data_IF_942671276419
#
_entry.id   IF_942671276419
#
_cell.length_a   1.000
_cell.length_b   1.000
_cell.length_c   1.000
_cell.angle_alpha   90.00
_cell.angle_beta   90.00
_cell.angle_gamma   90.00
#
_symmetry.space_group_name_H-M   'P 1'
#
loop_
_entity.id
_entity.type
_entity.pdbx_description
1 polymer ?
#
# COMPACT_ATOMS: atom_id res chain seq x y z
N UNK A 1 27.24 -13.40 -14.40
CA UNK A 1 25.49 -13.45 -14.46
C UNK A 1 25.95 -13.27 -13.09
N UNK A 2 25.95 -11.95 -12.36
CA UNK A 2 26.09 -11.28 -11.53
C UNK A 2 24.34 -11.02 -10.39
N UNK A 3 24.80 -11.75 -9.21
CA UNK A 3 23.41 -11.65 -8.47
C UNK A 3 23.56 -10.06 -8.00
N UNK A 4 22.23 -10.04 -8.22
CA UNK A 4 21.33 -8.82 -8.16
C UNK A 4 21.51 -8.57 -6.24
N UNK A 5 22.19 -8.53 -5.87
CA UNK A 5 21.92 -7.99 -4.25
C UNK A 5 21.15 -7.01 -3.75
N UNK A 6 19.92 -6.79 -3.89
CA UNK A 6 18.86 -6.43 -3.60
C UNK A 6 18.72 -6.10 -1.72
N UNK A 7 19.60 -6.56 -1.43
CA UNK A 7 19.67 -6.51 0.29
C UNK A 7 20.73 -5.31 0.48
N UNK A 8 21.58 -4.54 -0.05
CA UNK A 8 22.83 -3.69 0.26
C UNK A 8 22.05 -2.28 -0.13
N UNK A 9 20.84 -2.17 -0.07
CA UNK A 9 20.21 -0.65 -0.37
C UNK A 9 19.67 0.00 1.11
N UNK A 10 20.45 0.99 1.34
CA UNK A 10 20.11 1.56 2.62
C UNK A 10 18.52 1.77 2.89
N UNK A 11 17.97 1.86 2.19
CA UNK A 11 16.20 2.21 2.03
C UNK A 11 15.70 0.84 2.71
N UNK A 12 16.01 -0.70 2.63
CA UNK A 12 15.20 -1.95 2.72
C UNK A 12 15.72 -2.24 4.18
N UNK A 13 16.90 -1.78 5.01
CA UNK A 13 16.94 -1.77 6.46
C UNK A 13 16.06 -0.83 6.83
N UNK A 14 14.87 -1.04 7.13
CA UNK A 14 14.04 -0.43 8.07
C UNK A 14 15.23 -0.17 10.00
N UNK A 15 15.62 0.32 9.75
CA UNK A 15 16.12 0.73 11.26
C UNK A 15 14.78 1.78 11.62
N UNK A 16 14.46 0.90 13.16
CA UNK A 16 14.20 1.60 13.71
C UNK A 16 14.91 2.82 14.07
N UNK A 17 13.96 4.41 13.92
CA UNK A 17 14.62 4.93 14.60
C UNK A 17 14.30 5.34 15.63
N UNK A 18 15.57 5.41 16.43
CA UNK A 18 15.67 5.70 18.19
C UNK A 18 14.56 6.41 18.61
N UNK A 19 14.26 7.53 19.58
CA UNK A 19 13.45 7.93 20.21
C UNK A 19 14.14 9.45 19.50
N UNK A 20 13.59 10.28 18.83
CA UNK A 20 14.38 11.54 18.48
C UNK A 20 13.87 12.27 19.08
N UNK A 21 14.19 13.96 19.38
CA UNK A 21 14.13 14.22 20.76
C UNK A 21 12.69 15.30 19.70
N UNK A 22 12.68 15.30 19.18
CA UNK A 22 11.10 15.16 18.19
C UNK A 22 9.87 15.10 18.75
N UNK A 23 10.19 13.51 18.90
CA UNK A 23 9.05 12.78 19.51
C UNK A 23 8.88 12.85 21.74
N UNK A 24 9.53 13.47 22.03
CA UNK A 24 9.25 14.42 23.08
C UNK A 24 8.32 15.56 22.76
N UNK A 25 7.80 16.40 21.69
CA UNK A 25 7.03 17.50 21.31
C UNK A 25 5.67 16.93 20.96
N UNK A 26 5.56 15.76 20.69
CA UNK A 26 3.94 14.95 20.54
C UNK A 26 3.30 14.93 20.96
N UNK A 27 3.63 15.02 22.60
CA UNK A 27 2.40 15.22 23.61
C UNK A 27 1.38 16.07 23.62
N UNK A 28 2.36 17.27 23.37
CA UNK A 28 1.13 18.43 23.81
C UNK A 28 -0.08 18.59 22.79
N UNK A 29 -1.08 18.63 23.97
CA UNK A 29 -2.68 18.42 22.93
C UNK A 29 -3.04 19.23 22.38
N UNK A 30 -2.19 20.20 21.79
CA UNK A 30 -2.17 21.21 20.12
C UNK A 30 -1.66 19.77 19.01
N UNK A 31 -0.52 19.76 19.67
CA UNK A 31 -0.03 18.36 18.40
C UNK A 31 -0.70 17.46 18.20
N UNK A 32 -1.13 16.43 19.63
CA UNK A 32 -2.18 15.54 19.58
C UNK A 32 -3.32 15.54 18.96
N UNK A 33 -4.15 17.16 18.75
CA UNK A 33 -5.62 17.51 17.93
C UNK A 33 -5.37 17.47 16.67
N UNK A 34 -3.84 18.33 16.16
CA UNK A 34 -3.99 18.57 15.06
C UNK A 34 -3.38 17.56 14.38
N UNK A 35 -2.67 15.92 14.87
CA UNK A 35 -2.43 14.63 14.12
C UNK A 35 -3.71 13.84 13.86
N UNK A 36 -4.50 13.98 15.34
CA UNK A 36 -5.84 13.09 14.77
C UNK A 36 -6.80 13.94 13.80
N UNK A 37 -6.82 15.44 13.40
CA UNK A 37 -7.58 15.97 12.41
C UNK A 37 -7.16 15.77 11.01
N UNK A 38 -5.74 16.03 11.13
CA UNK A 38 -5.20 15.19 9.42
C UNK A 38 -5.24 14.02 9.76
N UNK A 39 -5.13 13.11 9.83
CA UNK A 39 -4.88 12.02 10.15
C UNK A 39 -6.82 11.06 9.68
N UNK A 40 -7.26 11.86 10.44
CA UNK A 40 -9.24 11.81 10.13
C UNK A 40 -9.75 12.08 8.74
N UNK A 41 -8.77 13.16 7.73
CA UNK A 41 -8.83 14.19 6.79
C UNK A 41 -8.29 12.56 5.54
N UNK A 42 -6.77 12.00 5.83
CA UNK A 42 -6.35 11.25 5.20
C UNK A 42 -6.87 10.10 5.31
N UNK A 43 -7.36 9.16 6.43
CA UNK A 43 -8.32 8.04 6.74
C UNK A 43 -9.71 8.24 5.46
N UNK A 44 -10.48 9.38 5.50
CA UNK A 44 -11.68 9.43 4.69
C UNK A 44 -11.29 9.66 3.65
N UNK A 45 -10.40 9.95 3.24
CA UNK A 45 -10.33 10.03 1.44
C UNK A 45 -8.83 9.76 0.88
N UNK A 46 -8.66 8.30 0.55
CA UNK A 46 -7.86 7.73 0.68
C UNK A 46 -8.30 7.16 -1.26
N UNK A 47 -7.21 7.94 -2.16
CA UNK A 47 -7.62 7.63 -3.61
C UNK A 47 -6.47 6.54 -4.29
N UNK A 48 -6.82 5.26 -4.45
CA UNK A 48 -5.98 3.98 -5.11
C UNK A 48 -6.13 4.72 -6.71
N UNK A 49 -4.36 3.93 -6.98
CA UNK A 49 -3.87 4.29 -8.49
C UNK A 49 -4.53 3.12 -9.01
N UNK A 50 -4.96 3.28 -10.44
CA UNK A 50 -4.89 2.45 -11.41
C UNK A 50 -4.00 1.55 -11.50
N UNK A 51 -3.34 0.54 -10.69
CA UNK A 51 -2.41 -0.94 -11.20
C UNK A 51 -3.41 -2.25 -10.83
N UNK A 52 -3.16 -2.70 -12.21
CA UNK A 52 -3.44 -4.03 -12.31
C UNK A 52 -2.65 -4.77 -13.07
N UNK A 53 -2.53 -6.17 -12.69
CA UNK A 53 -1.18 -6.84 -13.31
C UNK A 53 -1.88 -8.36 -13.53
N UNK A 54 -3.45 -9.09 -12.83
CA UNK A 54 -3.61 -10.22 -13.26
C UNK A 54 -5.47 -10.33 -12.53
N UNK A 55 -5.69 -11.72 -12.74
CA UNK A 55 -6.94 -11.46 -12.17
C UNK A 55 -7.44 -11.08 -10.98
N UNK A 56 -6.59 -10.60 -10.05
CA UNK A 56 -7.49 -9.75 -8.73
C UNK A 56 -7.28 -8.40 -9.04
N UNK A 57 -7.04 -7.79 -10.93
CA UNK A 57 -7.50 -6.93 -10.77
C UNK A 57 -8.91 -6.66 -10.97
N UNK A 58 -9.85 -7.71 -11.68
CA UNK A 58 -10.57 -7.92 -12.17
C UNK A 58 -12.22 -7.94 -10.21
N UNK A 59 -11.53 -8.51 -9.72
CA UNK A 59 -11.96 -8.47 -8.33
C UNK A 59 -11.60 -7.04 -7.83
N UNK A 60 -10.94 -6.64 -7.88
CA UNK A 60 -10.76 -5.38 -7.83
C UNK A 60 -11.47 -3.84 -8.41
N UNK A 61 -11.72 -4.02 -10.02
CA UNK A 61 -12.78 -3.75 -10.52
C UNK A 61 -14.73 -3.98 -10.23
N UNK A 62 -14.16 -5.46 -9.91
CA UNK A 62 -15.69 -5.38 -8.85
C UNK A 62 -15.99 -4.79 -7.75
N UNK A 63 -15.11 -4.37 -6.79
CA UNK A 63 -15.13 -3.47 -5.96
C UNK A 63 -15.56 -2.28 -5.86
N UNK A 64 -15.68 -1.76 -7.35
CA UNK A 64 -16.22 -0.10 -7.35
C UNK A 64 -17.61 -0.80 -7.91
N UNK A 65 -18.00 -1.49 -8.49
CA UNK A 65 -18.97 -1.62 -8.77
C UNK A 65 -20.59 -1.31 -7.77
N UNK A 66 -21.47 -1.29 -8.08
CA UNK A 66 -22.75 -0.73 -7.51
C UNK A 66 -22.82 -1.63 -5.92
N UNK A 67 -22.63 -2.75 -6.32
CA UNK A 67 -23.07 -3.79 -5.33
C UNK A 67 -21.77 -3.66 -4.29
N UNK A 68 -20.41 -3.22 -4.11
CA UNK A 68 -19.79 -3.46 -2.85
C UNK A 68 -19.71 -1.78 -2.93
N UNK A 69 -19.15 -1.06 -3.77
CA UNK A 69 -19.06 0.20 -3.91
C UNK A 69 -17.98 1.08 -2.83
N UNK A 70 -16.53 0.67 -3.23
CA UNK A 70 -16.22 1.17 -2.33
C UNK A 70 -15.90 2.59 -1.94
N UNK A 71 -16.12 3.39 -2.84
CA UNK A 71 -16.97 4.52 -3.03
C UNK A 71 -17.49 4.88 -1.17
N UNK A 72 -18.43 4.66 -0.28
CA UNK A 72 -18.37 4.96 0.58
C UNK A 72 -17.71 4.78 1.97
N UNK A 73 -16.23 3.68 1.02
CA UNK A 73 -15.10 3.90 2.48
C UNK A 73 -14.11 5.21 1.71
N UNK A 74 -14.89 5.99 0.79
CA UNK A 74 -13.31 7.18 0.33
C UNK A 74 -12.71 7.56 -0.47
N UNK A 75 -12.57 6.13 -0.75
CA UNK A 75 -11.95 5.88 -2.08
C UNK A 75 -12.44 5.40 -3.31
N UNK A 76 -12.87 6.38 -3.77
CA UNK A 76 -14.45 6.26 -5.08
C UNK A 76 -13.23 6.37 -6.02
N UNK A 77 -12.24 7.29 -6.38
CA UNK A 77 -11.53 7.98 -7.13
C UNK A 77 -10.34 7.16 -7.74
N UNK A 78 -10.60 6.27 -8.52
CA UNK A 78 -8.84 5.44 -9.31
C UNK A 78 -8.38 6.28 -9.84
N UNK A 79 -7.17 6.68 -9.55
CA UNK A 79 -6.65 7.87 -10.30
C UNK A 79 -5.73 6.80 -11.34
N UNK A 80 -5.25 7.45 -12.62
CA UNK A 80 -4.33 6.95 -13.51
C UNK A 80 -2.87 7.27 -13.41
N UNK A 81 -2.73 8.76 -12.97
CA UNK A 81 -1.60 8.96 -12.45
C UNK A 81 -1.00 8.94 -10.61
N UNK A 82 0.16 8.15 -11.41
CA UNK A 82 0.63 8.07 -9.59
C UNK A 82 0.74 9.00 -8.65
N UNK A 83 1.17 10.22 -9.00
CA UNK A 83 1.27 11.85 -8.78
C UNK A 83 0.22 12.29 -7.71
N UNK A 84 -1.32 11.59 -8.10
CA UNK A 84 -2.19 11.99 -7.61
C UNK A 84 -2.95 10.79 -6.64
N UNK A 85 -2.06 9.91 -6.50
CA UNK A 85 -2.66 8.71 -5.72
C UNK A 85 -2.09 8.46 -4.37
N UNK A 86 -2.54 8.10 -3.35
CA UNK A 86 -2.25 7.83 -2.15
C UNK A 86 -2.21 6.56 -2.13
N UNK A 87 -2.73 5.37 -2.53
CA UNK A 87 -3.13 4.19 -2.33
C UNK A 87 -2.43 3.19 -3.64
N UNK A 88 -1.44 2.67 -3.65
CA UNK A 88 -0.93 1.60 -4.39
C UNK A 88 -1.86 0.01 -3.97
N UNK A 89 -2.31 -0.45 -4.60
CA UNK A 89 -3.07 -2.02 -4.81
C UNK A 89 -2.52 -2.31 -5.79
N UNK A 90 -1.51 -3.50 -5.14
CA UNK A 90 -1.20 -4.38 -6.29
C UNK A 90 -1.56 -5.29 -6.45
N UNK A 91 -2.34 -5.58 -7.63
CA UNK A 91 -3.15 -6.61 -7.88
C UNK A 91 -3.03 -7.95 -8.55
N UNK A 92 -2.37 -8.51 -7.85
CA UNK A 92 -2.35 -10.19 -8.63
C UNK A 92 -0.83 -10.55 -8.54
N UNK A 93 -0.44 -11.19 -9.76
CA UNK A 93 1.18 -11.83 -9.60
C UNK A 93 2.26 -10.79 -10.24
N UNK A 94 2.92 -10.76 -10.04
CA UNK A 94 4.05 -9.51 -10.78
C UNK A 94 5.41 -10.33 -11.19
N UNK A 95 5.22 -10.06 -12.34
CA UNK A 95 6.49 -10.30 -12.95
C UNK A 95 7.50 -9.59 -13.04
N UNK A 96 8.77 -10.64 -13.19
CA UNK A 96 10.22 -10.07 -12.27
C UNK A 96 10.29 -8.85 -13.52
N UNK A 97 9.80 -9.22 -15.17
CA UNK A 97 9.91 -7.55 -15.74
C UNK A 97 9.09 -6.93 -15.46
N UNK A 98 8.18 -6.72 -14.24
CA UNK A 98 7.63 -5.70 -14.05
C UNK A 98 8.15 -5.09 -12.62
N UNK A 99 9.27 -5.40 -12.18
CA UNK A 99 10.00 -4.87 -10.98
C UNK A 99 10.37 -3.40 -11.31
N UNK A 100 10.77 -3.34 -12.09
CA UNK A 100 11.30 -1.24 -12.04
C UNK A 100 10.22 -0.81 -12.53
N UNK A 101 8.82 -1.36 -12.75
CA UNK A 101 7.72 -0.45 -13.32
C UNK A 101 7.13 -0.21 -11.86
N UNK A 102 6.86 -1.31 -10.85
CA UNK A 102 6.19 -1.05 -9.89
C UNK A 102 6.95 -0.10 -8.70
N UNK A 103 8.52 -0.21 -9.39
CA UNK A 103 9.46 0.26 -7.94
C UNK A 103 9.25 1.96 -8.90
N UNK A 104 9.22 2.24 -10.21
CA UNK A 104 8.98 3.30 -10.29
C UNK A 104 7.67 4.13 -10.04
N UNK A 105 6.66 3.20 -10.52
CA UNK A 105 5.23 3.83 -9.88
C UNK A 105 4.91 4.35 -8.43
N UNK A 106 5.46 3.20 -7.48
CA UNK A 106 5.88 3.43 -6.29
C UNK A 106 6.92 5.30 -5.89
N UNK A 107 7.73 5.23 -6.61
CA UNK A 107 8.91 5.78 -6.18
C UNK A 107 8.07 7.62 -6.72
N UNK A 108 7.07 7.24 -7.78
CA UNK A 108 6.78 8.64 -8.20
C UNK A 108 5.23 9.14 -7.19
N UNK A 109 4.53 8.31 -6.61
CA UNK A 109 3.29 8.60 -5.52
C UNK A 109 3.69 9.70 -4.32
N UNK A 110 3.23 10.49 -3.99
CA UNK A 110 3.47 11.77 -3.43
C UNK A 110 3.26 10.86 -1.72
N UNK A 111 4.51 11.50 -0.62
CA UNK A 111 4.13 11.01 0.37
C UNK A 111 2.87 11.83 1.24
N UNK A 112 2.34 11.05 2.44
CA UNK A 112 2.48 9.74 2.70
C UNK A 112 1.34 9.12 1.71
N UNK A 113 2.39 7.91 1.15
CA UNK A 113 1.70 6.90 0.73
C UNK A 113 1.65 4.99 0.92
N UNK A 114 0.78 4.58 0.83
CA UNK A 114 0.36 3.42 1.45
C UNK A 114 0.08 2.18 0.51
N UNK A 115 0.61 1.06 0.84
CA UNK A 115 0.52 -0.27 -0.31
C UNK A 115 -0.55 -1.26 0.23
N UNK A 116 -1.09 -1.87 -0.45
CA UNK A 116 -2.26 -3.32 -0.43
C UNK A 116 -1.56 -4.21 -1.27
N UNK A 117 -1.09 -5.07 -0.85
CA UNK A 117 -0.64 -6.42 -1.55
C UNK A 117 -2.05 -7.27 -1.34
N UNK A 118 -2.68 -7.16 -2.82
CA UNK A 118 -3.53 -8.05 -3.14
C UNK A 118 -3.72 -9.17 -3.53
N UNK A 119 -4.05 -10.68 -2.77
CA UNK A 119 -4.07 -11.71 -3.27
C UNK A 119 -2.65 -12.98 -2.88
N UNK A 120 -2.86 -14.07 -2.75
CA UNK A 120 -1.96 -14.77 -2.93
C UNK A 120 -0.55 -14.68 -3.55
N UNK A 121 -0.65 -14.03 -4.95
CA UNK A 121 0.29 -14.18 -5.77
C UNK A 121 1.08 -12.50 -5.20
N UNK A 122 0.44 -11.65 -5.07
CA UNK A 122 1.42 -10.46 -4.19
C UNK A 122 1.73 -10.75 -2.86
N UNK A 123 1.14 -11.63 -2.11
CA UNK A 123 1.76 -11.98 -1.08
C UNK A 123 3.00 -12.65 -0.75
N UNK A 124 3.11 -14.28 -1.51
CA UNK A 124 3.64 -15.31 -1.83
C UNK A 124 3.93 -15.77 -2.83
N UNK A 125 3.34 -15.12 -4.22
CA UNK A 125 3.48 -15.87 -5.32
C UNK A 125 2.95 -16.84 -5.51
N UNK A 126 2.14 -17.00 -4.65
CA UNK A 126 0.43 -18.58 -4.65
C UNK A 126 0.93 -19.62 -5.18
N UNK A 127 -0.22 -20.44 -6.22
CA UNK A 127 0.27 -21.49 -6.96
C UNK A 127 0.98 -21.42 -8.17
N UNK A 128 2.42 -19.71 -8.35
CA UNK A 128 2.78 -19.65 -9.46
C UNK A 128 4.43 -19.61 -8.84
N UNK A 129 4.60 -20.46 -8.11
CA UNK A 129 6.10 -20.20 -7.96
C UNK A 129 7.22 -20.82 -9.26
N UNK A 130 7.67 -20.00 -9.70
CA UNK A 130 8.69 -19.99 -10.87
C UNK A 130 9.76 -18.70 -11.05
N UNK A 131 10.54 -19.14 -11.71
CA UNK A 131 11.36 -18.07 -11.76
C UNK A 131 10.99 -16.70 -12.47
N UNK A 132 9.88 -16.86 -12.88
CA UNK A 132 9.76 -15.82 -14.05
C UNK A 132 8.58 -14.50 -13.10
N UNK A 133 8.49 -14.74 -11.54
CA UNK A 133 7.67 -14.25 -11.19
C UNK A 133 8.23 -14.34 -9.40
N UNK A 134 8.08 -12.80 -8.63
CA UNK A 134 8.41 -12.36 -7.98
C UNK A 134 7.69 -13.26 -6.65
N UNK A 135 8.42 -13.75 -5.77
CA UNK A 135 7.45 -14.73 -4.01
C UNK A 135 7.06 -13.43 -3.62
N UNK A 136 6.87 -12.33 -3.47
CA UNK A 136 6.46 -11.09 -3.08
C UNK A 136 6.65 -10.09 -2.78
N UNK A 137 5.70 -9.16 -3.02
CA UNK A 137 5.87 -7.40 -3.56
C UNK A 137 6.44 -6.86 -2.28
N UNK A 138 6.15 -7.40 -0.55
CA UNK A 138 7.66 -6.99 0.06
C UNK A 138 9.24 -6.66 -0.46
N UNK A 139 9.52 -8.09 -1.24
CA UNK A 139 10.87 -7.85 -1.26
C UNK A 139 11.07 -6.45 -2.61
N UNK A 140 10.05 -6.11 -3.18
CA UNK A 140 10.40 -4.58 -3.87
C UNK A 140 10.11 -3.09 -3.55
N UNK A 141 8.81 -2.95 -2.48
CA UNK A 141 8.60 -1.98 -2.17
C UNK A 141 7.37 -2.17 -0.59
N UNK A 142 7.87 -1.67 0.15
CA UNK A 142 7.14 -1.64 1.85
C UNK A 142 5.36 -2.14 1.80
N UNK A 143 4.73 -3.37 1.86
CA UNK A 143 3.31 -3.25 2.20
C UNK A 143 3.54 -3.13 3.39
N UNK A 144 1.76 -2.23 3.23
CA UNK A 144 1.15 -2.18 4.71
C UNK A 144 0.35 -3.17 5.07
N UNK A 145 -0.73 -3.51 4.36
CA UNK A 145 -1.37 -4.82 4.46
C UNK A 145 -1.35 -5.83 3.27
N UNK A 146 -1.51 -6.97 3.87
CA UNK A 146 -2.05 -8.10 2.94
C UNK A 146 -3.11 -8.47 2.97
N UNK A 147 -3.79 -9.18 1.47
CA UNK A 147 -5.03 -9.71 1.59
C UNK A 147 -5.03 -10.87 0.90
N UNK A 148 -5.54 -11.89 1.23
CA UNK A 148 -5.14 -13.33 1.55
C UNK A 148 -6.93 -13.26 0.40
N UNK A 149 -6.09 -14.34 -0.64
CA UNK A 149 -7.29 -15.04 -1.63
C UNK A 149 -6.58 -15.40 -2.90
N UNK A 150 -7.39 -15.72 -3.84
CA UNK A 150 -6.87 -16.31 -4.83
C UNK A 150 -8.37 -16.20 -6.12
N UNK A 151 -9.06 -15.49 -6.49
CA UNK A 151 -8.87 -13.61 -6.24
C UNK A 151 -9.52 -13.79 -4.54
N UNK A 152 -9.00 -12.59 -4.03
CA UNK A 152 -9.95 -12.02 -2.98
C UNK A 152 -11.23 -12.02 -3.06
N UNK A 153 -12.65 -12.03 -2.88
CA UNK A 153 -13.67 -11.22 -2.94
C UNK A 153 -13.61 -9.95 -2.96
N UNK A 154 -14.13 -9.08 -3.22
CA UNK A 154 -14.66 -7.71 -3.18
C UNK A 154 -14.60 -7.22 -1.81
N UNK A 155 -15.46 -7.71 -0.95
CA UNK A 155 -15.41 -7.95 0.77
C UNK A 155 -14.72 -7.38 0.97
N UNK A 156 -13.53 -8.72 0.48
CA UNK A 156 -12.23 -8.71 2.06
C UNK A 156 -11.45 -7.31 1.29
N UNK A 157 -11.65 -6.90 -0.01
CA UNK A 157 -10.85 -5.55 -0.54
C UNK A 157 -11.17 -4.25 0.54
N UNK A 158 -12.53 -4.45 0.81
CA UNK A 158 -13.25 -3.34 1.31
C UNK A 158 -12.96 -3.65 2.69
N UNK A 159 -12.70 -4.60 3.37
CA UNK A 159 -12.42 -4.57 5.12
C UNK A 159 -10.50 -4.42 4.92
N UNK A 160 -9.81 -5.08 3.53
CA UNK A 160 -8.69 -4.21 3.98
C UNK A 160 -8.47 -2.88 3.77
N UNK A 161 -9.38 -1.89 3.00
CA UNK A 161 -9.39 -0.61 2.95
C UNK A 161 -9.88 0.06 4.53
N UNK A 162 -10.39 -0.36 5.34
CA UNK A 162 -11.18 -0.01 6.90
C UNK A 162 -10.05 -0.50 7.65
N UNK A 163 -9.19 -1.87 7.31
CA UNK A 163 -7.90 -2.08 8.34
C UNK A 163 -7.07 -0.63 7.93
N UNK A 164 -6.88 -0.44 7.19
CA UNK A 164 -5.67 0.34 6.57
C UNK A 164 -5.88 1.58 6.62
N UNK A 165 -7.45 2.44 7.10
CA UNK A 165 -8.33 3.91 7.66
C UNK A 165 -8.15 3.68 9.18
N UNK A 166 -7.88 1.99 9.98
CA UNK A 166 -7.69 2.36 11.12
C UNK A 166 -6.08 2.52 11.65
N UNK A 167 -5.69 2.03 10.35
CA UNK A 167 -4.24 1.87 10.67
C UNK A 167 -3.50 3.76 10.79
N UNK A 168 -4.14 4.10 9.81
CA UNK A 168 -3.53 5.66 8.72
C UNK A 168 -4.33 6.85 10.66
N UNK A 169 -5.10 6.34 11.31
CA UNK A 169 -5.70 6.96 12.62
C UNK A 169 -4.85 6.68 13.28
N UNK A 170 -4.27 5.67 13.69
CA UNK A 170 -3.54 5.17 14.80
C UNK A 170 -2.20 5.66 14.58
N UNK A 171 -1.40 6.21 13.44
CA UNK A 171 -0.11 6.60 13.29
C UNK A 171 0.20 7.71 13.25
N UNK A 172 1.07 8.11 13.91
CA UNK A 172 1.76 9.69 14.05
C UNK A 172 2.09 10.23 12.51
N UNK A 173 1.98 11.32 12.63
CA UNK A 173 2.39 12.45 11.52
C UNK A 173 4.24 12.00 11.34
N UNK A 174 4.30 12.46 12.58
CA UNK A 174 6.18 12.68 12.26
C UNK A 174 6.90 11.06 11.94
N UNK A 175 6.34 9.87 12.01
CA UNK A 175 6.91 9.11 11.65
C UNK A 175 6.97 8.75 10.19
N UNK A 176 6.36 8.77 9.44
CA UNK A 176 6.26 8.73 7.95
C UNK A 176 7.05 9.47 7.39
N UNK A 177 7.80 10.48 7.77
CA UNK A 177 8.79 11.49 7.07
C UNK A 177 9.87 10.76 7.28
N UNK A 178 10.51 10.31 7.68
CA UNK A 178 11.79 8.97 7.35
C UNK A 178 12.01 7.98 6.49
#
# INVERSE_FOLDING_TARGET
>A
MGELKLRDTPFLTGRAAGPTPLNALGENVLTTTIDKVINWGRSSAIWPALFGLACCAIEMMGAVGPRQDISRFGSELFRASPRQSDLLIVSGRVAIKMVPVIRQVYDQMPEPKWVIAMGACASSAGMFNNYAIVQSVDKIIPVDIYLPGCPPRPEALLDAVIKLQRKIRGEPLVKRTA
#
